data_IF_977706615410
#
_entry.id   IF_977706615410
#
_cell.length_a   1.000
_cell.length_b   1.000
_cell.length_c   1.000
_cell.angle_alpha   90.00
_cell.angle_beta   90.00
_cell.angle_gamma   90.00
#
_symmetry.space_group_name_H-M   'P 1'
#
loop_
_entity.id
_entity.type
_entity.pdbx_description
1 polymer ?
#
# COMPACT_ATOMS: atom_id res chain seq x y z
N UNK A 1 1.81 -20.91 -23.30
CA UNK A 1 1.70 -20.11 -21.83
C UNK A 1 0.83 -19.83 -21.31
N UNK A 2 0.87 -20.29 -19.69
CA UNK A 2 -0.12 -20.52 -18.51
C UNK A 2 -1.10 -18.73 -19.10
N UNK A 3 -2.32 -19.03 -18.71
CA UNK A 3 -3.01 -17.81 -18.31
C UNK A 3 -2.38 -16.54 -17.36
N UNK A 4 -1.94 -17.08 -15.85
CA UNK A 4 -0.84 -15.97 -15.77
C UNK A 4 0.20 -15.39 -16.21
N UNK A 5 0.84 -16.32 -17.26
CA UNK A 5 2.01 -15.66 -18.04
C UNK A 5 1.48 -15.03 -18.60
N UNK A 6 -0.05 -14.81 -19.32
CA UNK A 6 -0.23 -14.04 -20.35
C UNK A 6 -0.96 -12.86 -19.66
N UNK A 7 -1.40 -12.84 -18.75
CA UNK A 7 -1.96 -11.16 -18.06
C UNK A 7 -0.88 -10.59 -17.61
N UNK A 8 0.17 -11.29 -16.71
CA UNK A 8 1.60 -10.40 -16.37
C UNK A 8 2.13 -9.90 -18.14
N UNK A 9 2.35 -10.64 -18.94
CA UNK A 9 2.71 -10.01 -20.41
C UNK A 9 2.24 -8.76 -20.99
N UNK A 10 0.21 -8.83 -21.31
CA UNK A 10 -0.32 -8.37 -20.64
C UNK A 10 -0.06 -6.76 -19.97
N UNK A 11 -0.09 -6.89 -19.15
CA UNK A 11 0.31 -5.65 -18.05
C UNK A 11 1.04 -5.02 -18.47
N UNK A 12 2.21 -6.17 -18.33
CA UNK A 12 3.87 -5.01 -18.62
C UNK A 12 3.73 -4.32 -19.85
N UNK A 13 2.99 -4.64 -21.00
CA UNK A 13 3.24 -4.24 -22.34
C UNK A 13 2.06 -2.90 -22.25
N UNK A 14 1.31 -3.39 -21.39
CA UNK A 14 -0.05 -1.86 -21.48
C UNK A 14 0.63 -1.23 -20.76
N UNK A 15 1.45 -1.37 -19.63
CA UNK A 15 2.02 -0.05 -18.88
C UNK A 15 2.96 0.54 -20.13
N UNK A 16 4.34 -0.13 -20.36
CA UNK A 16 5.05 0.66 -21.69
C UNK A 16 4.88 0.92 -22.06
N UNK A 17 3.54 0.86 -23.06
CA UNK A 17 2.49 1.45 -24.22
C UNK A 17 2.54 2.90 -23.81
N UNK A 18 1.97 2.76 -22.65
CA UNK A 18 1.50 4.42 -21.78
C UNK A 18 2.98 4.73 -21.43
N UNK A 19 3.63 4.48 -20.63
CA UNK A 19 4.68 5.13 -20.38
C UNK A 19 5.68 4.06 -20.00
N UNK A 20 7.04 4.68 -20.94
CA UNK A 20 8.10 3.17 -21.00
C UNK A 20 8.60 3.04 -19.73
N UNK A 21 9.17 4.50 -19.54
CA UNK A 21 10.06 4.89 -18.04
C UNK A 21 9.62 4.64 -17.15
N UNK A 22 7.85 5.08 -16.87
CA UNK A 22 7.36 4.61 -15.11
C UNK A 22 6.72 3.70 -15.22
N UNK A 23 6.49 2.99 -16.70
CA UNK A 23 5.50 1.19 -16.67
C UNK A 23 6.85 0.38 -15.93
N UNK A 24 7.94 0.44 -17.01
CA UNK A 24 8.93 -0.34 -16.43
C UNK A 24 9.26 -0.12 -14.88
N UNK A 25 9.05 0.96 -13.67
CA UNK A 25 9.70 0.86 -12.99
C UNK A 25 8.06 -0.27 -12.24
N UNK A 26 6.98 0.62 -12.59
CA UNK A 26 6.00 -0.48 -11.43
C UNK A 26 6.30 -1.82 -11.62
N UNK A 27 7.13 -2.86 -13.40
CA UNK A 27 7.11 -3.89 -13.43
C UNK A 27 8.01 -4.37 -12.34
N UNK A 28 9.06 -3.59 -12.10
CA UNK A 28 10.19 -3.53 -11.52
C UNK A 28 9.68 -4.18 -10.01
N UNK A 29 9.07 -2.99 -9.87
CA UNK A 29 8.62 -3.08 -8.29
C UNK A 29 7.36 -4.19 -7.98
N UNK A 30 6.81 -4.77 -8.63
CA UNK A 30 5.93 -5.86 -8.78
C UNK A 30 6.99 -7.15 -9.14
N UNK A 31 8.21 -7.41 -9.97
CA UNK A 31 8.53 -8.94 -10.18
C UNK A 31 9.76 -8.72 -8.22
N UNK A 32 9.60 -7.52 -7.69
CA UNK A 32 10.83 -7.20 -6.35
C UNK A 32 10.13 -8.04 -5.50
N UNK A 33 8.38 -7.73 -5.49
CA UNK A 33 7.60 -8.30 -4.82
C UNK A 33 7.48 -9.42 -4.98
N UNK A 34 7.50 -10.29 -6.05
CA UNK A 34 6.75 -11.58 -6.41
C UNK A 34 7.83 -12.65 -5.70
N UNK A 35 9.35 -11.83 -6.03
CA UNK A 35 10.38 -12.50 -5.59
C UNK A 35 10.08 -12.11 -4.37
N UNK A 36 10.42 -12.15 -3.24
CA UNK A 36 10.19 -11.93 -1.92
C UNK A 36 8.98 -12.44 -1.47
N UNK A 37 8.64 -12.93 -2.03
CA UNK A 37 7.27 -13.93 -1.37
C UNK A 37 7.31 -15.07 -1.56
N UNK A 38 8.73 -15.71 -2.60
CA UNK A 38 9.25 -16.98 -2.69
C UNK A 38 9.98 -17.31 -1.61
N UNK A 39 10.58 -16.46 -1.18
CA UNK A 39 11.61 -16.97 0.41
C UNK A 39 10.60 -17.18 1.66
N UNK A 40 11.52 -17.79 2.61
CA UNK A 40 10.89 -18.37 4.05
C UNK A 40 10.64 -16.59 4.65
N UNK A 41 9.75 -16.47 5.43
CA UNK A 41 9.48 -15.74 5.97
C UNK A 41 10.00 -15.06 7.12
N UNK A 42 11.06 -14.33 7.76
CA UNK A 42 11.26 -14.06 8.47
C UNK A 42 11.03 -13.99 9.72
N UNK A 43 11.21 -14.81 10.81
CA UNK A 43 10.58 -14.72 11.74
C UNK A 43 11.02 -13.79 13.40
N UNK A 44 12.21 -13.44 13.18
CA UNK A 44 13.15 -12.55 14.64
C UNK A 44 13.29 -11.38 13.70
N UNK A 45 12.96 -9.81 14.84
CA UNK A 45 13.13 -8.63 14.20
C UNK A 45 13.94 -8.41 15.23
N UNK A 46 14.96 -7.71 15.24
CA UNK A 46 15.96 -6.22 16.25
C UNK A 46 14.94 -5.44 16.89
N UNK A 47 13.81 -4.81 16.10
CA UNK A 47 12.95 -4.03 17.24
C UNK A 47 12.08 -3.24 15.91
N UNK A 48 11.14 -2.29 16.54
CA UNK A 48 9.72 -2.11 15.54
C UNK A 48 10.32 -2.00 13.96
N UNK A 49 11.47 -0.90 13.97
CA UNK A 49 12.16 -0.31 12.82
C UNK A 49 12.59 -1.38 11.81
N UNK A 50 12.93 -2.49 12.07
CA UNK A 50 13.63 -3.93 11.10
C UNK A 50 12.29 -4.39 10.71
N UNK A 51 11.25 -4.39 11.33
CA UNK A 51 10.37 -5.25 11.04
C UNK A 51 9.53 -4.28 10.37
N UNK A 52 9.00 -2.96 10.31
CA UNK A 52 8.87 -2.12 9.08
C UNK A 52 9.78 -2.11 7.70
N UNK A 53 10.77 -2.01 7.85
CA UNK A 53 11.25 -2.05 6.94
C UNK A 53 11.47 -3.61 5.96
N UNK A 54 11.79 -4.55 6.69
CA UNK A 54 11.12 -6.09 6.30
C UNK A 54 9.77 -6.07 5.64
N UNK A 55 8.48 -5.64 6.17
CA UNK A 55 6.96 -5.42 6.10
C UNK A 55 7.18 -4.91 4.86
N UNK A 56 7.77 -3.72 4.42
CA UNK A 56 7.51 -2.99 3.27
C UNK A 56 7.77 -3.68 1.78
N UNK A 57 8.76 -4.51 2.12
CA UNK A 57 8.91 -5.30 1.03
C UNK A 57 7.59 -6.29 1.05
N UNK A 58 7.40 -6.93 1.60
CA UNK A 58 6.62 -7.55 1.92
C UNK A 58 4.79 -6.87 1.70
N UNK A 59 4.54 -5.99 1.76
CA UNK A 59 3.84 -5.18 1.30
C UNK A 59 3.67 -4.58 0.01
N UNK A 60 4.57 -4.82 -0.85
CA UNK A 60 4.67 -4.59 -2.05
C UNK A 60 5.15 -2.96 -2.38
N UNK A 61 5.71 -2.24 -1.28
CA UNK A 61 5.84 -0.68 -0.68
C UNK A 61 6.11 -0.27 -2.08
N UNK A 62 7.24 -0.64 -2.94
CA UNK A 62 8.01 -0.10 -4.29
C UNK A 62 7.16 -0.12 -5.57
N UNK A 63 6.77 -1.54 -5.63
CA UNK A 63 5.08 -1.15 -6.42
C UNK A 63 4.04 -0.13 -6.31
N UNK A 64 3.75 0.06 -4.89
CA UNK A 64 2.72 0.50 -4.86
C UNK A 64 3.02 2.42 -4.90
N UNK A 65 4.13 2.42 -4.73
CA UNK A 65 4.61 4.40 -4.93
C UNK A 65 4.92 4.03 -6.12
N UNK A 66 5.41 3.26 -6.95
CA UNK A 66 5.63 3.11 -8.56
C UNK A 66 4.15 3.69 -9.56
N UNK A 67 3.18 2.73 -8.96
CA UNK A 67 2.10 2.79 -9.28
C UNK A 67 1.19 4.47 -9.01
N UNK A 68 2.16 4.77 -7.97
CA UNK A 68 1.09 6.38 -7.44
C UNK A 68 2.33 7.21 -8.38
N UNK A 69 3.37 6.93 -9.07
CA UNK A 69 4.54 7.89 -10.04
C UNK A 69 3.73 8.15 -11.45
N UNK A 70 3.32 6.46 -11.23
CA UNK A 70 2.86 5.96 -12.96
C UNK A 70 1.55 6.97 -13.59
N UNK A 71 0.42 6.61 -12.40
CA UNK A 71 -0.86 7.45 -12.59
C UNK A 71 -0.97 8.89 -12.21
N UNK A 72 0.07 9.48 -12.18
CA UNK A 72 0.82 11.27 -11.77
C UNK A 72 1.57 11.50 -12.54
N UNK A 73 2.30 10.64 -13.47
CA UNK A 73 3.04 10.85 -14.82
C UNK A 73 3.84 11.97 -14.23
N UNK A 74 4.29 11.35 -12.97
CA UNK A 74 5.73 12.02 -11.54
C UNK A 74 6.98 11.01 -12.21
N UNK A 75 7.72 11.80 -13.29
CA UNK A 75 9.00 11.42 -13.20
C UNK A 75 10.03 12.31 -12.72
N UNK A 76 10.51 11.73 -11.28
CA UNK A 76 11.49 12.56 -10.75
C UNK A 76 12.91 11.29 -10.95
N UNK A 77 14.09 11.85 -10.95
CA UNK A 77 15.51 11.28 -10.99
C UNK A 77 15.72 10.84 -9.57
N UNK A 78 17.08 9.79 -9.00
CA UNK A 78 17.00 9.61 -7.52
C UNK A 78 17.18 11.19 -6.82
N UNK A 79 17.97 11.38 -6.94
CA UNK A 79 18.32 13.39 -6.78
C UNK A 79 17.29 14.17 -6.21
N UNK A 80 16.15 14.16 -7.42
CA UNK A 80 14.98 14.60 -7.17
C UNK A 80 14.03 14.05 -6.34
N UNK A 81 14.05 12.65 -5.98
CA UNK A 81 13.36 12.29 -5.32
C UNK A 81 13.37 12.01 -3.43
N UNK A 82 15.20 12.31 -3.48
CA UNK A 82 15.71 12.38 -2.46
C UNK A 82 15.23 12.96 -1.12
N UNK A 83 14.81 14.40 -1.32
CA UNK A 83 13.90 15.30 -0.31
C UNK A 83 12.52 14.90 -0.01
N UNK A 84 12.37 14.09 -0.54
CA UNK A 84 11.04 13.00 -0.40
C UNK A 84 11.11 11.72 0.80
N UNK A 85 12.18 11.61 0.62
CA UNK A 85 12.55 10.23 0.97
C UNK A 85 12.12 9.85 2.50
N UNK A 86 11.85 10.94 3.32
CA UNK A 86 11.68 10.99 4.88
C UNK A 86 10.00 11.06 4.92
N UNK A 87 9.72 11.71 3.61
CA UNK A 87 7.86 11.89 3.80
C UNK A 87 7.48 10.20 3.08
N UNK A 88 7.94 9.91 2.34
CA UNK A 88 7.97 8.59 1.90
C UNK A 88 7.77 7.26 2.87
N UNK A 89 8.86 7.42 3.73
CA UNK A 89 9.30 6.48 4.07
C UNK A 89 8.02 6.42 5.33
N UNK A 90 7.76 8.20 5.74
CA UNK A 90 6.94 8.05 6.62
C UNK A 90 5.37 7.19 6.60
N UNK A 91 5.02 7.57 4.88
CA UNK A 91 3.58 7.37 4.53
C UNK A 91 3.36 6.15 3.80
N UNK A 92 4.18 5.15 3.59
CA UNK A 92 4.90 3.58 4.12
C UNK A 92 5.04 3.11 5.19
N UNK A 93 5.49 3.25 6.28
CA UNK A 93 5.55 2.88 7.96
C UNK A 93 3.79 2.93 8.30
N UNK A 94 3.33 4.31 7.46
CA UNK A 94 1.72 4.49 8.34
C UNK A 94 0.84 3.47 7.08
N UNK A 95 1.36 3.18 6.12
CA UNK A 95 0.18 2.05 4.99
C UNK A 95 0.62 0.76 5.88
N UNK A 96 1.67 0.31 5.88
CA UNK A 96 2.21 -0.98 6.92
C UNK A 96 0.99 -0.78 7.85
N UNK A 97 0.85 0.05 9.01
CA UNK A 97 0.38 -0.09 10.09
C UNK A 97 -0.96 -0.12 10.06
N UNK A 98 -1.60 0.64 9.22
CA UNK A 98 -3.26 0.56 9.01
C UNK A 98 -3.38 -0.60 8.57
N UNK A 99 -2.85 -1.58 7.32
CA UNK A 99 -2.97 -2.08 6.76
C UNK A 99 -3.00 -3.69 8.10
N UNK A 100 -2.00 -4.05 8.76
CA UNK A 100 -2.22 -4.73 9.79
C UNK A 100 -2.81 -4.55 11.09
N UNK A 101 -3.18 -3.49 10.97
CA UNK A 101 -4.16 -3.38 12.08
C UNK A 101 -6.01 -4.10 12.11
N UNK A 102 -6.00 -3.16 10.63
CA UNK A 102 -7.66 -4.00 9.91
C UNK A 102 -7.47 -5.32 9.56
N UNK A 103 -6.13 -5.79 9.15
CA UNK A 103 -6.34 -6.93 8.46
C UNK A 103 -5.90 -8.15 9.62
N UNK A 104 -5.89 -7.78 10.76
CA UNK A 104 -5.37 -8.62 11.80
C UNK A 104 -6.28 -9.63 12.18
N UNK A 105 -7.50 -9.66 12.57
CA UNK A 105 -8.53 -10.23 13.28
C UNK A 105 -8.30 -11.67 11.62
N UNK A 106 -8.87 -10.70 10.45
CA UNK A 106 -8.67 -11.78 8.89
C UNK A 106 -7.21 -13.23 9.52
N UNK A 107 -6.25 -12.25 9.31
CA UNK A 107 -4.75 -12.96 9.40
C UNK A 107 -4.23 -13.64 11.24
N UNK A 108 -5.16 -13.09 12.44
CA UNK A 108 -5.24 -14.14 13.48
C UNK A 108 -5.71 -16.01 12.60
N UNK A 109 -7.02 -15.37 12.05
CA UNK A 109 -7.73 -16.38 12.01
C UNK A 109 -6.68 -17.05 10.69
N UNK A 110 -6.42 -16.92 9.81
CA UNK A 110 -5.89 -17.39 9.20
C UNK A 110 -4.58 -18.55 9.71
N UNK A 111 -3.73 -17.70 10.48
CA UNK A 111 -2.84 -18.71 11.27
C UNK A 111 -3.92 -19.73 12.05
N UNK A 112 -4.59 -19.54 13.07
CA UNK A 112 -5.01 -20.54 13.84
C UNK A 112 -5.81 -21.96 12.89
N UNK A 113 -6.54 -21.52 12.04
CA UNK A 113 -7.46 -22.57 11.20
C UNK A 113 -6.83 -23.13 9.85
N UNK A 114 -5.84 -22.18 9.63
CA UNK A 114 -4.86 -23.24 8.29
C UNK A 114 -3.23 -22.70 8.63
N UNK A 115 -2.88 -22.69 9.49
CA UNK A 115 -1.54 -22.81 10.20
C UNK A 115 -0.79 -21.90 9.20
N UNK A 116 -1.17 -20.82 8.54
CA UNK A 116 -0.62 -19.57 8.15
C UNK A 116 0.28 -18.98 8.88
N UNK A 117 1.17 -18.12 8.24
CA UNK A 117 2.20 -17.42 9.07
C UNK A 117 1.76 -16.05 8.78
N UNK A 118 1.67 -15.69 10.00
CA UNK A 118 1.61 -13.69 10.38
C UNK A 118 3.06 -12.93 10.40
N UNK A 119 2.58 -12.05 9.51
CA UNK A 119 3.54 -10.93 9.51
C UNK A 119 2.98 -9.96 9.19
N UNK A 120 2.93 -9.16 10.94
CA UNK A 120 1.17 -7.83 11.36
C UNK A 120 2.41 -7.58 12.42
N UNK A 121 2.09 -6.31 12.60
CA UNK A 121 2.31 -5.40 13.32
C UNK A 121 1.97 -5.67 14.72
N UNK A 122 0.62 -5.67 14.47
CA UNK A 122 -0.02 -6.31 16.03
C UNK A 122 0.14 -7.70 16.43
N UNK A 123 0.46 -8.63 15.66
CA UNK A 123 0.97 -9.65 16.17
C UNK A 123 2.34 -9.55 16.77
N UNK A 124 3.18 -8.97 16.17
CA UNK A 124 4.78 -8.92 16.58
C UNK A 124 4.57 -7.99 18.30
N UNK A 125 3.59 -6.76 18.23
CA UNK A 125 3.72 -5.63 19.91
C UNK A 125 3.44 -6.83 20.66
N UNK A 126 2.17 -7.85 20.11
CA UNK A 126 1.81 -8.63 21.07
C UNK A 126 2.55 -9.34 21.54
N UNK A 127 3.29 -10.19 20.89
CA UNK A 127 4.61 -10.62 21.11
C UNK A 127 5.81 -10.17 21.99
N UNK A 128 6.10 -9.18 21.25
CA UNK A 128 7.53 -8.03 21.47
C UNK A 128 6.59 -7.59 23.42
N UNK A 129 5.61 -6.98 23.62
CA UNK A 129 5.48 -6.71 24.95
C UNK A 129 4.71 -7.79 25.73
N UNK A 130 4.42 -8.71 25.34
CA UNK A 130 4.00 -9.64 26.34
C UNK A 130 2.19 -9.51 27.00
N UNK A 131 1.82 -8.70 25.64
CA UNK A 131 0.12 -7.91 26.52
C UNK A 131 -0.98 -8.43 25.42
N UNK A 132 -2.02 -8.42 25.43
CA UNK A 132 -3.22 -8.77 24.58
C UNK A 132 -3.70 -8.35 23.34
N UNK A 133 -4.01 -8.95 22.40
CA UNK A 133 -4.16 -8.45 21.13
C UNK A 133 -5.08 -6.93 21.14
N UNK A 134 -5.86 -6.79 21.87
CA UNK A 134 -6.62 -5.05 22.22
C UNK A 134 -5.09 -4.31 22.42
N UNK A 135 -4.15 -4.38 23.56
CA UNK A 135 -3.71 -3.36 23.74
C UNK A 135 -2.62 -3.25 22.74
N UNK A 136 -2.13 -4.26 22.11
CA UNK A 136 -1.54 -4.19 21.00
C UNK A 136 -2.13 -3.24 19.67
N UNK A 137 -3.31 -3.56 19.76
CA UNK A 137 -3.89 -2.78 18.58
C UNK A 137 -3.87 -0.93 18.83
N UNK A 138 -4.51 -1.15 20.10
CA UNK A 138 -4.44 0.52 20.72
C UNK A 138 -3.09 1.17 20.30
N UNK A 139 -1.73 0.22 21.14
CA UNK A 139 -0.58 0.70 20.76
C UNK A 139 -0.36 0.84 19.13
N UNK A 140 -0.41 -0.09 17.94
CA UNK A 140 -0.59 0.43 16.80
C UNK A 140 -1.49 1.30 15.87
N UNK A 141 -2.40 1.55 16.84
CA UNK A 141 -3.13 3.21 16.63
C UNK A 141 -2.54 4.19 16.80
N UNK A 142 -1.77 4.45 18.18
CA UNK A 142 -1.09 5.47 18.82
C UNK A 142 -0.10 5.60 18.03
N UNK A 143 0.99 4.99 17.01
CA UNK A 143 1.99 4.79 15.75
C UNK A 143 1.24 5.56 14.80
N UNK A 144 0.21 4.62 14.70
CA UNK A 144 -0.41 5.12 12.95
C UNK A 144 -0.61 6.83 13.62
N UNK A 145 -0.94 7.20 14.46
CA UNK A 145 -1.24 8.43 14.92
C UNK A 145 -0.17 9.84 14.80
N UNK A 146 1.02 9.16 15.40
CA UNK A 146 1.91 9.77 15.63
C UNK A 146 2.80 10.13 14.52
N UNK A 147 2.66 8.83 13.48
CA UNK A 147 3.21 9.12 11.81
C UNK A 147 2.67 9.90 11.29
N UNK A 148 0.94 10.19 11.45
CA UNK A 148 -0.17 10.97 11.07
C UNK A 148 0.79 12.94 11.09
N UNK A 149 1.11 12.70 12.40
CA UNK A 149 1.58 14.35 13.20
C UNK A 149 2.87 14.23 12.45
N UNK A 150 3.82 13.18 12.27
CA UNK A 150 5.33 13.44 11.01
C UNK A 150 5.12 14.04 9.78
N UNK A 151 4.37 13.04 9.58
CA UNK A 151 3.70 13.60 7.96
C UNK A 151 3.37 15.41 7.70
N UNK A 152 2.40 15.48 8.86
CA UNK A 152 2.03 16.93 8.97
C UNK A 152 3.32 17.97 8.46
N UNK A 153 4.14 17.36 9.98
CA UNK A 153 4.91 18.16 10.03
C UNK A 153 5.95 18.52 8.84
N UNK A 154 6.58 17.14 8.53
CA UNK A 154 7.37 17.02 7.00
C UNK A 154 7.02 17.80 6.07
N UNK A 155 5.39 17.82 5.68
CA UNK A 155 4.69 18.66 4.61
C UNK A 155 5.19 19.91 4.69
N UNK A 156 5.18 20.79 6.26
CA UNK A 156 4.83 21.69 6.62
C UNK A 156 6.22 22.29 6.16
N UNK A 157 7.16 21.15 6.54
CA UNK A 157 8.63 21.88 6.36
C UNK A 157 9.29 21.91 4.79
N UNK A 158 8.86 20.90 4.33
CA UNK A 158 8.91 20.77 2.88
C UNK A 158 8.21 22.14 1.85
N UNK A 159 6.72 22.74 2.34
CA UNK A 159 6.39 23.96 1.99
C UNK A 159 7.41 25.11 2.35
N UNK A 160 7.42 25.03 3.51
CA UNK A 160 8.04 26.66 4.09
C UNK A 160 9.25 26.81 3.51
N UNK A 161 10.40 26.24 3.51
CA UNK A 161 11.68 25.31 3.03
C UNK A 161 11.77 26.16 1.52
N UNK A 162 10.73 25.82 0.93
CA UNK A 162 10.67 26.07 -0.48
C UNK A 162 11.68 25.56 -1.61
N UNK A 163 11.81 24.44 -0.48
CA UNK A 163 12.78 23.11 -0.77
C UNK A 163 12.07 22.56 -2.22
N UNK A 164 10.82 22.37 -2.82
CA UNK A 164 10.53 21.18 -3.46
C UNK A 164 9.94 22.13 -4.37
N UNK A 165 10.17 21.85 -5.70
CA UNK A 165 9.87 22.28 -7.06
C UNK A 165 7.89 21.52 -7.58
N UNK A 166 7.53 22.17 -8.46
CA UNK A 166 5.95 21.44 -8.72
C UNK A 166 5.48 20.41 -8.72
N UNK A 167 6.76 19.49 -9.46
CA UNK A 167 6.78 17.78 -9.15
C UNK A 167 6.55 17.18 -8.28
N UNK A 168 8.03 17.66 -7.19
CA UNK A 168 7.86 17.14 -6.06
C UNK A 168 7.54 17.25 -4.97
N UNK A 169 6.07 18.50 -5.26
CA UNK A 169 4.84 18.53 -4.36
C UNK A 169 4.10 18.04 -4.96
N UNK A 170 3.78 17.80 -5.79
CA UNK A 170 2.91 16.62 -6.62
C UNK A 170 2.67 15.52 -6.27
N UNK A 171 4.40 15.07 -6.00
CA UNK A 171 4.61 13.50 -5.73
C UNK A 171 4.29 13.45 -4.09
N UNK A 172 4.59 14.46 -3.55
CA UNK A 172 4.30 14.36 -1.69
C UNK A 172 2.66 14.32 -1.67
N UNK A 173 2.23 14.94 -2.59
CA UNK A 173 0.58 15.28 -2.18
C UNK A 173 -0.25 13.86 -2.90
N UNK A 174 0.63 12.95 -3.72
CA UNK A 174 0.00 11.75 -3.92
C UNK A 174 0.14 10.22 -3.23
N UNK A 175 1.35 10.64 -2.57
CA UNK A 175 1.96 9.82 -1.26
C UNK A 175 0.63 10.04 -0.32
N UNK A 176 0.89 10.68 0.22
CA UNK A 176 -0.45 11.18 1.65
C UNK A 176 -1.56 10.83 1.05
N UNK A 177 -2.03 11.17 -0.13
CA UNK A 177 -3.24 10.75 -0.87
C UNK A 177 -3.50 9.29 -0.78
N UNK A 178 -2.24 8.30 -1.23
CA UNK A 178 -1.98 7.03 -1.11
C UNK A 178 -2.40 6.55 0.21
N UNK A 179 -1.66 6.93 0.91
CA UNK A 179 -1.62 6.38 2.56
C UNK A 179 -3.32 6.40 3.18
N UNK A 180 -3.62 8.00 2.82
CA UNK A 180 -5.66 8.21 3.63
C UNK A 180 -6.04 7.08 2.52
N UNK A 181 -6.21 6.91 1.72
CA UNK A 181 -6.95 5.81 0.61
C UNK A 181 -6.77 4.70 1.04
N UNK A 182 -5.60 4.23 1.90
CA UNK A 182 -5.45 3.17 2.02
C UNK A 182 -6.18 3.15 3.87
N UNK A 183 -6.34 4.21 4.46
CA UNK A 183 -7.34 3.84 5.58
C UNK A 183 -8.36 3.94 5.01
N UNK A 184 -9.24 4.58 4.43
CA UNK A 184 -10.78 4.36 3.73
C UNK A 184 -11.08 3.30 3.20
N UNK A 185 -9.80 2.64 2.49
CA UNK A 185 -10.06 0.81 2.00
C UNK A 185 -10.24 -0.05 3.13
N UNK A 186 -9.16 0.49 4.26
CA UNK A 186 -9.25 -0.52 4.81
C UNK A 186 -10.43 -0.51 5.64
N UNK A 187 -10.46 0.31 6.54
CA UNK A 187 -11.88 0.48 7.08
C UNK A 187 -13.38 0.00 6.32
N UNK A 188 -13.34 0.14 4.83
CA UNK A 188 -14.63 -0.20 4.32
C UNK A 188 -14.58 -1.23 3.69
N UNK A 189 -13.58 -2.35 3.33
CA UNK A 189 -13.24 -2.79 2.63
C UNK A 189 -13.97 -4.59 3.00
N UNK A 190 -14.83 -4.94 2.07
CA UNK A 190 -15.05 -6.45 2.67
C UNK A 190 -14.06 -7.36 3.05
N UNK A 191 -12.76 -7.26 2.27
CA UNK A 191 -11.72 -7.74 2.67
C UNK A 191 -11.05 -7.69 4.21
N UNK A 192 -11.54 -7.08 5.04
CA UNK A 192 -11.17 -6.62 6.51
C UNK A 192 -12.13 -6.90 7.45
N UNK A 193 -13.57 -5.99 6.93
CA UNK A 193 -14.78 -5.79 7.86
C UNK A 193 -15.34 -7.07 7.41
N UNK A 194 -15.02 -8.20 6.64
CA UNK A 194 -15.51 -9.55 6.36
C UNK A 194 -17.62 -8.82 6.31
N UNK A 195 -18.31 -8.98 7.20
CA UNK A 195 -20.15 -8.93 7.48
C UNK A 195 -19.69 -7.47 8.34
N UNK A 196 -19.28 -6.77 8.67
CA UNK A 196 -19.23 -5.47 9.16
C UNK A 196 -18.75 -4.66 7.50
N UNK A 197 -18.19 -4.90 6.79
CA UNK A 197 -17.90 -4.31 5.78
C UNK A 197 -18.64 -2.98 5.08
N UNK A 198 -18.98 -2.13 4.81
CA UNK A 198 -19.83 -1.18 4.15
C UNK A 198 -20.20 -1.81 2.29
N UNK A 199 -21.63 -2.35 2.22
CA UNK A 199 -21.61 -3.13 1.15
C UNK A 199 -21.33 -1.97 -0.16
N UNK A 200 -20.31 -1.96 -0.87
CA UNK A 200 -20.17 -1.76 -2.07
C UNK A 200 -21.76 -1.55 -3.46
N UNK A 201 -22.11 -0.97 -3.56
CA UNK A 201 -23.26 -0.55 -4.44
C UNK A 201 -23.07 -0.26 -5.59
N UNK A 202 -22.83 -1.16 -6.69
CA UNK A 202 -22.68 -0.94 -8.37
C UNK A 202 -23.73 0.77 -8.11
N UNK A 203 -23.50 2.20 -8.35
CA UNK A 203 -24.37 2.85 -9.37
C UNK A 203 -25.53 2.22 -10.23
N UNK A 204 -26.62 1.97 -10.42
CA UNK A 204 -27.64 1.66 -11.48
C UNK A 204 -26.97 2.45 -12.91
N UNK A 205 -26.04 1.36 -13.50
CA UNK A 205 -25.84 1.20 -14.72
C UNK A 205 -27.10 1.75 -15.47
N UNK A 206 -27.06 2.67 -16.10
CA UNK A 206 -28.20 3.04 -17.19
C UNK A 206 -27.66 1.90 -18.38
N UNK A 207 -28.76 0.86 -18.60
CA UNK A 207 -29.10 -0.14 -19.02
C UNK A 207 -29.06 -0.03 -20.39
N UNK A 208 -28.02 -0.55 -21.30
CA UNK A 208 -27.69 -0.51 -23.07
C UNK A 208 -29.47 -0.94 -23.61
N UNK A 209 -30.06 0.12 -23.34
CA UNK A 209 -31.43 0.36 -23.88
C UNK A 209 -31.09 0.80 -25.45
N UNK A 210 -30.15 0.15 -26.52
CA UNK A 210 -30.43 0.39 -27.90
C UNK A 210 -29.25 -1.00 -28.65
N UNK A 211 -29.92 -1.97 -28.52
CA UNK A 211 -29.68 -2.76 -29.85
C UNK A 211 -30.86 -3.70 -30.15
N UNK A 212 -31.98 -2.93 -30.61
CA UNK A 212 -33.44 -3.60 -31.50
C UNK A 212 -33.54 -2.00 -32.58
N UNK A 213 -32.68 -1.66 -32.94
CA UNK A 213 -33.47 -1.10 -34.27
C UNK A 213 -32.25 -1.63 -35.44
N UNK A 214 -32.52 -2.62 -35.77
CA UNK A 214 -32.59 -3.11 -37.67
C UNK A 214 -32.76 -4.11 -37.54
N UNK A 215 -33.93 -4.57 -37.93
CA UNK A 215 -34.67 -5.50 -38.54
C UNK A 215 -36.33 -4.62 -39.01
N UNK A 216 -35.83 -3.52 -40.19
CA UNK A 216 -36.50 -3.10 -40.96
C UNK A 216 -36.38 -2.57 -42.03
#
# INVERSE_FOLDING_TARGET
MSATHRLSFCLARELTSEDDALGQQVMKGLISYIHSTRDQSRQEFSGLKDFLDYRAVDIASEFVFACVRFVNSINLSSAGAEPLDKLVKLARDHIILVNDLYSFEKEENDLQSKNATIINTVHYLKLLLSVESKAAKDIAYCLIQDIELQLHEELRKLRTLRSLDKTQFRYARAVIECAAGNVMYSVTSKRYGGKAAIPYKLPDSPQHQEASILAL
#
